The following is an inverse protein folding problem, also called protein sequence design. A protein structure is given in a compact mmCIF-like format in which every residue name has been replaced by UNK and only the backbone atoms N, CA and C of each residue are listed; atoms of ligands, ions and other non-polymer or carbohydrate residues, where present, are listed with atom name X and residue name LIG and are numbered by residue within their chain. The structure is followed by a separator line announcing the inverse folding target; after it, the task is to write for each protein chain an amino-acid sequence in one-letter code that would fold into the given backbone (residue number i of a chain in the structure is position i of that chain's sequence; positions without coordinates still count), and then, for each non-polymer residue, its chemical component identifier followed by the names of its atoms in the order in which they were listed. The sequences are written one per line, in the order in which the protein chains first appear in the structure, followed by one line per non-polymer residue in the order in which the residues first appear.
data_IF_372259599080
#
_entry.id   IF_372259599080
#
_cell.length_a   1.000
_cell.length_b   1.000
_cell.length_c   1.000
_cell.angle_alpha   90.00
_cell.angle_beta   90.00
_cell.angle_gamma   90.00
#
_symmetry.space_group_name_H-M   'P 1'
#
loop_
_entity.id
_entity.type
_entity.pdbx_description
1 polymer ?
#
# COMPACT_ATOMS: atom_id res chain seq x y z
N UNK A 1 -15.60 10.20 13.29
CA UNK A 1 -14.85 9.11 14.18
C UNK A 1 -14.08 8.32 13.18
N UNK A 2 -12.67 7.86 13.68
CA UNK A 2 -11.49 7.20 12.95
C UNK A 2 -12.35 5.78 12.83
N UNK A 3 -12.43 5.40 12.02
CA UNK A 3 -13.13 3.89 11.17
C UNK A 3 -12.43 2.58 11.99
N UNK A 4 -11.12 3.06 12.14
CA UNK A 4 -10.02 2.16 12.70
C UNK A 4 -9.17 2.83 13.10
N UNK A 5 -8.71 2.23 14.42
CA UNK A 5 -7.07 2.98 15.07
C UNK A 5 -6.26 3.57 13.99
N UNK A 6 -6.04 2.40 13.13
CA UNK A 6 -4.93 2.75 12.21
C UNK A 6 -5.52 3.72 10.57
N UNK A 7 -6.75 4.19 10.69
CA UNK A 7 -7.07 4.79 9.70
C UNK A 7 -7.83 6.21 10.40
N UNK A 8 -6.60 7.01 10.65
CA UNK A 8 -7.11 8.44 11.72
C UNK A 8 -8.16 8.94 10.86
N UNK A 9 -7.62 9.68 9.83
CA UNK A 9 -8.55 10.80 8.87
C UNK A 9 -8.47 10.66 7.56
N UNK A 10 -9.16 11.46 6.68
CA UNK A 10 -9.32 11.28 5.07
C UNK A 10 -8.23 11.14 4.45
N UNK A 11 -7.12 10.92 4.77
CA UNK A 11 -5.84 11.11 3.94
C UNK A 11 -5.50 9.43 4.03
N UNK A 12 -5.33 9.12 5.38
CA UNK A 12 -5.43 7.56 5.76
C UNK A 12 -6.09 6.44 4.87
N UNK A 13 -7.52 7.19 4.85
CA UNK A 13 -8.38 6.49 3.90
C UNK A 13 -8.75 6.19 2.66
N UNK A 14 -7.83 7.55 1.72
CA UNK A 14 -7.75 7.57 0.36
C UNK A 14 -6.72 6.73 -0.36
N UNK A 15 -5.54 6.58 0.65
CA UNK A 15 -4.78 6.04 0.68
C UNK A 15 -4.04 4.52 1.03
N UNK A 16 -5.15 4.39 1.76
CA UNK A 16 -5.48 2.94 2.07
C UNK A 16 -5.21 1.60 1.41
N UNK A 17 -5.70 1.67 -0.17
CA UNK A 17 -6.23 0.83 -1.22
C UNK A 17 -4.83 0.91 -1.75
N UNK A 18 -3.79 1.89 -1.93
CA UNK A 18 -2.83 1.75 -2.58
C UNK A 18 -1.36 1.15 -1.26
N UNK A 19 -1.81 1.30 -0.36
CA UNK A 19 -0.98 1.72 0.55
C UNK A 19 -0.81 -0.44 1.65
N UNK A 20 -1.95 -0.31 1.74
CA UNK A 20 -2.22 -1.76 2.10
C UNK A 20 -1.34 -3.32 1.53
N UNK A 21 -1.07 -3.19 0.73
CA UNK A 21 -0.47 -4.22 -0.13
C UNK A 21 1.09 -4.22 0.33
N UNK A 22 1.52 -3.43 0.70
CA UNK A 22 2.88 -2.98 1.45
C UNK A 22 2.57 -3.97 3.16
N UNK A 23 1.93 -4.23 3.38
CA UNK A 23 1.84 -5.30 4.40
C UNK A 23 2.05 -6.20 4.22
N UNK A 24 2.12 -7.09 3.18
CA UNK A 24 2.90 -8.53 2.95
C UNK A 24 4.56 -8.35 2.21
N UNK A 25 4.68 -7.11 2.85
CA UNK A 25 6.02 -6.62 2.43
C UNK A 25 6.89 -6.32 3.64
N UNK A 26 8.29 -5.84 3.24
CA UNK A 26 8.98 -5.38 4.42
C UNK A 26 8.77 -4.10 4.43
N UNK A 27 8.38 -3.49 3.99
CA UNK A 27 8.30 -1.56 3.63
C UNK A 27 7.58 -1.45 4.79
N UNK A 28 7.57 -0.52 5.61
CA UNK A 28 6.66 0.17 6.73
C UNK A 28 5.70 1.04 6.16
N UNK A 29 4.63 1.39 6.64
CA UNK A 29 3.43 2.25 6.00
C UNK A 29 2.94 3.40 7.52
N UNK A 30 3.86 3.31 7.95
CA UNK A 30 3.52 3.76 9.26
C UNK A 30 2.94 3.73 10.68
N UNK A 31 2.64 2.59 10.59
CA UNK A 31 2.25 1.78 11.73
C UNK A 31 3.16 2.03 12.76
N UNK A 32 2.65 2.65 14.08
CA UNK A 32 3.91 2.99 15.17
C UNK A 32 3.87 4.60 15.18
N UNK A 33 3.59 5.37 14.17
CA UNK A 33 3.02 6.47 14.32
C UNK A 33 1.96 7.05 14.30
N UNK A 34 1.82 8.89 14.21
CA UNK A 34 0.49 9.62 14.14
C UNK A 34 0.02 9.53 12.51
N UNK A 35 0.81 9.12 12.03
CA UNK A 35 0.49 8.85 10.58
C UNK A 35 0.24 8.04 10.16
N UNK A 36 -0.35 7.06 10.34
CA UNK A 36 -0.44 5.15 9.30
C UNK A 36 -1.28 5.78 8.44
N UNK A 37 -0.67 4.96 7.16
CA UNK A 37 -1.38 4.51 6.13
C UNK A 37 -0.89 5.78 4.92
N UNK A 38 -0.06 7.27 5.48
CA UNK A 38 0.43 8.71 4.99
C UNK A 38 1.33 8.48 4.58
N UNK A 39 2.50 7.75 5.01
CA UNK A 39 3.90 7.59 4.70
C UNK A 39 4.60 5.83 4.46
N UNK A 40 5.85 6.13 3.59
CA UNK A 40 6.27 4.77 3.35
C UNK A 40 7.65 4.76 3.62
N UNK A 41 7.96 3.67 3.90
CA UNK A 41 9.74 3.96 4.54
C UNK A 41 10.11 2.63 4.82
N UNK A 42 11.28 2.41 4.63
CA UNK A 42 12.71 1.12 5.06
C UNK A 42 13.59 1.85 6.09
N UNK A 43 14.37 0.71 6.69
CA UNK A 43 15.31 1.79 7.70
C UNK A 43 17.21 1.54 6.62
N UNK A 44 16.65 2.40 5.62
CA UNK A 44 18.13 2.37 4.72
C UNK A 44 17.74 4.14 4.23
N UNK A 45 18.58 5.04 4.01
CA UNK A 45 18.87 6.28 3.46
C UNK A 45 18.33 5.96 2.07
N UNK A 46 18.32 5.27 1.13
CA UNK A 46 18.39 5.20 -0.15
C UNK A 46 16.75 5.07 -0.70
N UNK A 47 15.52 4.77 0.04
CA UNK A 47 14.54 5.06 -0.04
C UNK A 47 13.78 6.41 0.31
N UNK A 48 14.67 7.20 0.57
CA UNK A 48 13.82 8.68 0.51
C UNK A 48 14.84 9.77 2.02
N UNK A 49 14.74 10.52 1.47
CA UNK A 49 14.95 11.79 2.63
C UNK A 49 13.94 12.24 4.03
N UNK A 50 12.70 11.54 3.66
CA UNK A 50 11.34 11.86 4.36
C UNK A 50 11.86 10.89 5.16
N UNK A 51 12.33 11.26 7.03
CA UNK A 51 12.66 10.10 8.01
C UNK A 51 11.22 10.06 8.91
N UNK A 52 11.17 9.16 9.73
CA UNK A 52 10.20 8.61 10.60
C UNK A 52 10.51 7.31 11.58
N UNK A 53 10.30 7.15 12.88
CA UNK A 53 10.74 6.16 13.66
C UNK A 53 9.47 5.38 14.39
N UNK A 54 9.29 4.15 14.03
CA UNK A 54 7.90 3.61 14.60
C UNK A 54 8.33 3.21 15.93
N UNK A 55 6.98 3.52 16.62
CA UNK A 55 7.14 3.04 18.14
C UNK A 55 5.96 2.03 18.27
N UNK A 56 5.88 1.45 19.39
CA UNK A 56 4.74 0.78 19.95
C UNK A 56 3.90 1.68 20.39
N UNK A 57 2.60 1.38 20.06
CA UNK A 57 1.52 2.86 20.52
C UNK A 57 0.18 1.80 20.90
N UNK A 58 -0.29 1.82 22.13
CA UNK A 58 -1.18 0.32 22.51
C UNK A 58 -2.28 1.14 21.97
N UNK A 59 -3.18 0.25 21.65
CA UNK A 59 -4.61 0.28 21.21
C UNK A 59 -4.45 0.52 19.99
N UNK A 60 -3.34 1.03 19.17
CA UNK A 60 -3.04 1.22 17.79
C UNK A 60 -1.83 0.23 17.00
N UNK A 61 -0.80 0.02 17.20
CA UNK A 61 0.37 -0.90 16.82
C UNK A 61 0.99 -1.49 18.12
N UNK A 62 0.83 -2.49 18.40
CA UNK A 62 1.89 -3.07 19.61
C UNK A 62 3.03 -3.34 19.13
N UNK A 63 3.18 -4.30 17.54
CA UNK A 63 4.99 -4.41 17.24
C UNK A 63 4.46 -3.88 16.02
N UNK A 64 4.64 -2.71 15.45
CA UNK A 64 4.95 -2.21 14.41
C UNK A 64 6.16 -2.80 13.47
N UNK A 65 6.47 -2.72 12.34
CA UNK A 65 7.39 -2.90 11.18
C UNK A 65 8.69 -1.71 11.68
N UNK A 66 9.37 -2.29 11.67
CA UNK A 66 10.81 -1.78 12.55
C UNK A 66 10.72 -0.99 13.40
N UNK A 67 9.96 -0.99 14.40
CA UNK A 67 10.34 -0.82 15.77
C UNK A 67 11.64 -0.03 15.97
N UNK A 68 11.60 1.28 16.35
CA UNK A 68 13.11 1.83 16.81
C UNK A 68 14.01 2.08 16.24
N UNK A 69 13.56 1.62 14.47
CA UNK A 69 14.61 1.97 13.57
C UNK A 69 13.71 2.99 13.03
N UNK A 70 15.31 3.98 12.44
CA UNK A 70 15.12 5.23 11.78
C UNK A 70 14.37 4.79 10.07
N UNK A 71 13.51 4.73 10.11
CA UNK A 71 12.62 4.75 8.60
C UNK A 71 12.88 5.77 7.69
N UNK A 72 13.18 5.30 6.17
CA UNK A 72 13.41 6.68 5.33
C UNK A 72 12.46 6.09 4.34
N UNK A 73 12.44 7.39 3.85
CA UNK A 73 10.76 7.37 2.66
C UNK A 73 10.26 8.00 2.02
N UNK A 74 9.04 8.26 1.93
CA UNK A 74 7.94 9.68 1.17
C UNK A 74 7.10 9.79 2.48
N UNK A 75 6.87 11.26 2.56
CA UNK A 75 5.67 11.56 2.79
C UNK A 75 4.49 11.93 2.42
N UNK A 76 3.12 11.14 2.51
CA UNK A 76 2.17 11.47 1.86
C UNK A 76 0.88 12.17 2.69
N UNK A 77 1.62 12.48 3.65
CA UNK A 77 0.77 13.81 4.91
C UNK A 77 -0.19 14.70 4.17
N UNK A 78 -0.06 14.86 2.77
CA UNK A 78 -0.81 16.22 2.37
C UNK A 78 -0.47 16.12 1.17
N UNK A 79 -0.29 14.61 0.83
CA UNK A 79 -0.63 13.98 -0.94
C UNK A 79 -1.66 14.65 -1.57
N UNK A 80 -1.95 14.99 -2.61
CA UNK A 80 -3.12 15.57 -3.33
C UNK A 80 -3.53 14.19 -4.56
N UNK A 81 -3.01 13.34 -4.12
CA UNK A 81 -3.45 11.79 -5.17
C UNK A 81 -4.44 12.33 -5.90
N UNK A 82 -4.27 12.95 -7.13
CA UNK A 82 -5.68 13.07 -8.25
C UNK A 82 -6.17 11.25 -8.65
N UNK A 83 -5.63 10.56 -8.39
CA UNK A 83 -6.62 8.99 -8.60
C UNK A 83 -6.85 8.44 -7.07
N UNK A 84 -7.95 7.67 -7.43
CA UNK A 84 -8.52 6.91 -5.77
C UNK A 84 -7.66 5.62 -5.64
N UNK A 85 -6.77 5.00 -6.63
CA UNK A 85 -5.68 4.03 -6.40
C UNK A 85 -4.95 4.11 -7.33
N UNK A 86 -3.76 3.42 -7.16
CA UNK A 86 -2.20 3.49 -7.61
C UNK A 86 -1.25 2.32 -7.27
N UNK A 87 -1.04 1.54 -8.73
CA UNK A 87 0.18 0.96 -8.16
C UNK A 87 1.65 1.87 -7.79
N UNK A 88 1.72 2.77 -8.10
CA UNK A 88 3.13 3.56 -8.12
C UNK A 88 3.75 3.40 -7.19
N UNK A 89 3.19 3.17 -6.08
CA UNK A 89 3.87 3.24 -4.67
C UNK A 89 4.86 1.80 -4.36
N UNK A 90 3.86 0.80 -4.73
CA UNK A 90 4.25 -0.34 -4.45
C UNK A 90 5.30 -1.10 -5.73
N UNK A 91 5.05 -0.21 -7.05
CA UNK A 91 6.38 -1.05 -8.21
C UNK A 91 7.25 -0.13 -7.65
N UNK A 92 7.56 0.69 -7.76
CA UNK A 92 8.36 2.07 -7.01
C UNK A 92 9.33 1.95 -6.11
N UNK A 93 9.21 1.18 -5.08
CA UNK A 93 9.48 0.68 -3.89
C UNK A 93 9.78 -0.91 -4.32
N UNK A 94 9.10 -1.60 -5.22
CA UNK A 94 9.85 -3.34 -5.68
C UNK A 94 11.38 -2.95 -6.38
N UNK A 95 10.66 -1.86 -7.29
CA UNK A 95 12.20 -1.77 -7.86
C UNK A 95 13.29 -0.49 -7.23
N UNK A 96 13.07 -0.08 -6.65
CA UNK A 96 13.99 0.47 -5.72
C UNK A 96 15.01 -0.35 -4.48
N UNK A 97 14.06 -1.28 -3.77
CA UNK A 97 14.83 -2.22 -3.25
C UNK A 97 15.29 -3.32 -3.59
N UNK A 98 15.36 -3.60 -5.50
CA UNK A 98 16.01 -4.62 -5.96
C UNK A 98 15.69 -5.52 -5.62
N UNK A 99 15.28 -6.73 -4.35
CA UNK A 99 14.69 -7.30 -3.86
C UNK A 99 14.53 -8.63 -4.34
N UNK A 100 13.57 -8.72 -5.75
CA UNK A 100 12.81 -9.37 -6.76
C UNK A 100 11.67 -10.09 -5.95
N UNK A 101 11.79 -11.43 -5.56
CA UNK A 101 10.60 -12.09 -5.34
C UNK A 101 10.72 -12.15 -3.60
N UNK A 102 12.15 -11.85 -3.04
CA UNK A 102 11.85 -11.24 -1.26
C UNK A 102 11.24 -10.15 -1.56
N UNK A 103 10.95 -9.03 -1.87
CA UNK A 103 10.24 -8.37 -1.79
C UNK A 103 8.57 -8.66 -1.28
N UNK A 104 8.12 -9.65 -1.56
CA UNK A 104 6.87 -10.03 -0.84
C UNK A 104 7.21 -10.76 -0.50
N UNK A 105 7.81 -10.58 1.00
CA UNK A 105 8.11 -11.26 2.47
C UNK A 105 7.39 -12.19 2.87
N UNK A 106 5.50 -11.85 2.71
CA UNK A 106 4.60 -12.74 2.73
C UNK A 106 3.71 -12.96 1.16
N UNK A 107 4.30 -13.71 0.42
CA UNK A 107 3.75 -13.82 -1.05
C UNK A 107 1.88 -14.18 -0.83
N UNK A 108 1.95 -15.31 -0.26
CA UNK A 108 0.12 -15.99 0.51
C UNK A 108 -0.44 -14.34 0.66
N UNK A 109 0.42 -14.01 1.76
CA UNK A 109 -0.67 -12.59 2.27
C UNK A 109 -1.24 -11.77 1.26
N UNK A 110 0.03 -11.11 0.30
CA UNK A 110 0.39 -10.57 -0.60
C UNK A 110 -1.17 -10.69 -1.83
N UNK A 111 -1.02 -12.13 -2.10
CA UNK A 111 -2.34 -12.48 -3.50
C UNK A 111 -3.61 -12.65 -2.73
N UNK A 112 -3.46 -12.71 -1.07
CA UNK A 112 -4.83 -12.64 -0.56
C UNK A 112 -5.27 -10.99 -0.32
N UNK A 113 -4.25 -9.89 -0.51
CA UNK A 113 -4.75 -8.47 -0.09
C UNK A 113 -4.77 -8.67 -1.64
N UNK A 114 -4.26 -8.97 -2.82
CA UNK A 114 -4.82 -8.51 -4.15
C UNK A 114 -5.96 -9.56 -4.75
N UNK A 115 -6.26 -10.52 -4.06
CA UNK A 115 -7.58 -11.28 -4.42
C UNK A 115 -6.86 -12.35 -5.45
N UNK A 116 -5.83 -12.58 -5.89
CA UNK A 116 -5.39 -13.14 -7.28
C UNK A 116 -3.72 -12.72 -6.96
N UNK A 117 -2.62 -14.09 -7.18
CA UNK A 117 -1.90 -13.77 -7.56
C UNK A 117 -1.30 -13.44 -9.09
N UNK A 118 -1.48 -13.23 -9.77
CA UNK A 118 -1.82 -12.15 -10.99
C UNK A 118 -1.05 -11.06 -11.01
N UNK A 119 -1.36 -10.10 -10.03
CA UNK A 119 -0.49 -9.17 -9.58
C UNK A 119 0.82 -9.49 -9.58
N UNK A 120 0.85 -10.25 -8.38
CA UNK A 120 2.95 -10.49 -8.09
C UNK A 120 3.21 -11.10 -9.05
N UNK A 121 2.56 -11.68 -9.84
CA UNK A 121 3.40 -12.11 -11.07
C UNK A 121 4.01 -11.31 -11.99
N UNK A 122 2.56 -10.18 -12.17
CA UNK A 122 2.75 -9.07 -13.52
C UNK A 122 3.99 -8.05 -12.75
N UNK A 123 4.01 -8.28 -11.51
CA UNK A 123 4.94 -7.29 -10.82
C UNK A 123 6.36 -7.98 -11.28
N UNK A 124 6.56 -9.18 -10.99
CA UNK A 124 7.85 -10.20 -11.23
C UNK A 124 8.28 -10.16 -12.87
N UNK A 125 7.35 -9.79 -13.46
CA UNK A 125 7.48 -9.92 -15.37
C UNK A 125 7.53 -8.09 -15.57
N UNK A 126 7.81 -7.69 -14.90
CA UNK A 126 8.41 -5.96 -15.54
C UNK A 126 7.37 -5.54 -15.78
N UNK A 127 6.06 -5.87 -15.53
CA UNK A 127 4.93 -4.81 -16.32
C UNK A 127 4.88 -3.54 -15.26
N UNK A 128 4.18 -2.36 -16.07
CA UNK A 128 3.81 -1.34 -15.61
C UNK A 128 2.59 -0.87 -14.84
N UNK A 129 2.15 0.04 -14.49
CA UNK A 129 1.02 0.11 -14.02
C UNK A 129 0.12 0.41 -15.29
N UNK A 130 0.55 0.72 -16.25
CA UNK A 130 -0.64 0.94 -17.25
C UNK A 130 -1.25 -0.44 -17.60
N UNK A 131 -0.06 -1.31 -17.89
CA UNK A 131 -0.41 -2.75 -18.55
C UNK A 131 -1.25 -3.34 -17.48
N UNK A 132 -0.60 -3.54 -15.86
CA UNK A 132 -1.63 -4.23 -15.35
C UNK A 132 -2.95 -4.04 -14.97
N UNK A 133 -3.23 -2.63 -15.31
CA UNK A 133 -4.46 -2.15 -15.10
C UNK A 133 -5.28 -2.19 -16.22
N UNK A 134 -4.66 -2.39 -17.73
CA UNK A 134 -5.56 -2.91 -18.40
C UNK A 134 -5.85 -4.28 -17.96
N UNK A 135 -4.96 -5.35 -17.88
CA UNK A 135 -5.54 -6.60 -17.80
C UNK A 135 -6.55 -6.45 -17.18
N UNK A 136 -6.87 -5.75 -16.04
CA UNK A 136 -8.42 -5.41 -15.12
C UNK A 136 -9.55 -5.49 -15.65
N UNK A 137 -9.23 -4.47 -16.87
CA UNK A 137 -10.32 -3.96 -17.76
C UNK A 137 -11.69 -5.02 -18.12
N UNK A 138 -11.14 -6.17 -18.67
CA UNK A 138 -12.62 -7.42 -18.80
C UNK A 138 -13.44 -7.81 -17.37
N UNK A 139 -12.70 -7.68 -16.51
CA UNK A 139 -13.66 -8.14 -14.85
C UNK A 139 -14.03 -6.73 -14.26
N UNK A 140 -13.50 -5.92 -14.20
CA UNK A 140 -14.28 -4.57 -14.28
C UNK A 140 -15.54 -4.06 -14.70
N UNK A 141 -14.92 -4.45 -16.11
CA UNK A 141 -16.70 -4.26 -16.80
C UNK A 141 -17.74 -4.78 -16.53
N UNK A 142 -17.01 -6.64 -16.02
CA UNK A 142 -18.63 -7.41 -15.73
C UNK A 142 -18.89 -7.24 -14.20
N UNK A 143 -17.75 -6.30 -13.59
CA UNK A 143 -18.56 -6.48 -12.10
C UNK A 143 -19.35 -4.81 -12.12
N UNK A 144 -19.14 -4.20 -13.32
CA UNK A 144 -19.57 -2.98 -13.33
C UNK A 144 -20.89 -3.05 -13.54
N UNK A 145 -21.70 -4.02 -14.60
CA UNK A 145 -22.83 -4.60 -15.47
C UNK A 145 -23.64 -4.99 -14.07
N UNK A 146 -22.64 -6.24 -13.26
CA UNK A 146 -23.41 -7.05 -12.39
C UNK A 146 -23.95 -6.19 -11.32
N UNK A 147 -23.12 -4.74 -10.81
CA UNK A 147 -23.27 -4.73 -9.71
C UNK A 147 -24.83 -3.24 -9.87
N UNK A 148 -25.25 -3.01 -10.91
CA UNK A 148 -26.26 -2.30 -11.80
C UNK A 148 -27.50 -2.28 -11.12
N UNK A 149 -28.22 -3.50 -11.01
CA UNK A 149 -29.21 -3.80 -10.33
C UNK A 149 -29.27 -3.34 -8.21
N UNK A 150 -28.37 -3.27 -7.92
CA UNK A 150 -28.04 -2.98 -6.40
C UNK A 150 -27.44 -1.76 -6.07
N UNK A 151 -27.43 -0.78 -7.05
CA UNK A 151 -26.82 0.78 -6.85
C UNK A 151 -28.01 1.79 -5.88
N UNK A 152 -28.10 1.98 -5.06
CA UNK A 152 -29.18 3.50 -4.05
C UNK A 152 -29.01 4.85 -4.70
N UNK A 153 -27.80 4.60 -5.33
CA UNK A 153 -27.55 6.35 -5.63
C UNK A 153 -27.22 6.20 -6.85
N UNK A 154 -27.01 7.45 -7.57
CA UNK A 154 -26.73 7.61 -9.04
C UNK A 154 -25.74 7.64 -9.23
#
# INVERSE_FOLDING_TARGET
RSPSPNLPNIQSIRLYPSLCLFEATDISVGRGTDFPFQVIGFPDPRFGSFIFVPHSIPGKSLHPLHEGDTCYGIDLRWDTLHTRFTLKFVLDYYHLSNWGKKFFKNSKFFDQLAGTSLLRSQILDGLNEDQIRESWQPQLQEFMLKRKPYLLYP
#
